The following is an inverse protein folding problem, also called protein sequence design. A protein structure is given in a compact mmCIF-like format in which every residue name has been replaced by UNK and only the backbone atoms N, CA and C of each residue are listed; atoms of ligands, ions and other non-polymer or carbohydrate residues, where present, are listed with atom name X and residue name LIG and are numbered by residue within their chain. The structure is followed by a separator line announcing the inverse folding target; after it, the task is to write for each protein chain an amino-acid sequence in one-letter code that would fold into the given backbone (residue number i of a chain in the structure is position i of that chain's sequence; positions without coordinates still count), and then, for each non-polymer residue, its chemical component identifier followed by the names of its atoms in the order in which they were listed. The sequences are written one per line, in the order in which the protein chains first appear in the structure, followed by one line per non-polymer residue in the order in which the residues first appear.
data_IF_513957110729
#
_entry.id   IF_513957110729
#
_cell.length_a   1.000
_cell.length_b   1.000
_cell.length_c   1.000
_cell.angle_alpha   90.00
_cell.angle_beta   90.00
_cell.angle_gamma   90.00
#
_symmetry.space_group_name_H-M   'P 1'
#
loop_
_entity.id
_entity.type
_entity.pdbx_description
1 polymer ?
#
# COMPACT_ATOMS: atom_id res chain seq x y z
N UNK A 1 0.25 95.26 27.12
CA UNK A 1 -0.29 94.56 25.41
C UNK A 1 0.85 93.84 25.39
N UNK A 2 0.77 92.22 25.69
CA UNK A 2 1.71 91.35 25.34
C UNK A 2 1.31 90.84 23.95
N UNK A 3 2.08 90.22 22.97
CA UNK A 3 1.84 89.55 22.15
C UNK A 3 1.82 88.24 22.07
N UNK A 4 0.72 87.48 22.10
CA UNK A 4 0.19 86.17 21.64
C UNK A 4 1.45 85.15 21.20
N UNK A 5 2.37 83.98 21.43
CA UNK A 5 3.04 83.37 20.60
C UNK A 5 2.35 82.20 20.18
N UNK A 6 1.73 82.37 19.04
CA UNK A 6 1.10 81.10 18.31
C UNK A 6 2.20 79.95 17.99
N UNK A 7 1.42 78.76 18.92
CA UNK A 7 2.19 77.46 18.84
C UNK A 7 1.39 76.92 17.69
N UNK A 8 2.02 77.00 16.50
CA UNK A 8 2.17 76.25 15.03
C UNK A 8 2.33 74.56 15.51
N UNK A 9 1.23 74.15 15.99
CA UNK A 9 1.33 72.77 15.32
C UNK A 9 1.83 72.11 14.84
N UNK A 10 2.46 71.11 14.59
CA UNK A 10 3.17 70.42 13.53
C UNK A 10 2.30 69.39 13.09
N UNK A 11 2.00 69.69 12.12
CA UNK A 11 1.38 68.66 11.43
C UNK A 11 2.71 67.22 11.09
N UNK A 12 2.67 66.21 11.58
CA UNK A 12 3.56 65.19 10.70
C UNK A 12 3.19 64.99 9.16
N UNK A 13 4.07 65.10 8.50
CA UNK A 13 4.19 65.32 6.97
C UNK A 13 3.56 63.95 6.73
N UNK A 14 2.54 64.20 6.04
CA UNK A 14 1.63 62.85 5.38
C UNK A 14 2.55 61.52 4.88
N UNK A 15 3.60 61.83 4.46
CA UNK A 15 4.50 60.35 4.30
C UNK A 15 4.53 60.06 5.66
N UNK A 16 4.88 59.87 6.89
CA UNK A 16 5.48 59.32 7.80
C UNK A 16 4.52 58.66 8.65
N UNK A 17 2.75 59.10 8.73
CA UNK A 17 1.66 58.13 8.63
C UNK A 17 1.44 57.53 8.08
N UNK A 18 2.14 57.23 6.74
CA UNK A 18 1.47 55.99 5.39
C UNK A 18 2.62 55.25 5.46
N UNK A 19 4.17 55.57 5.92
CA UNK A 19 5.36 54.96 6.31
C UNK A 19 4.70 53.85 7.06
N UNK A 20 4.56 54.43 8.58
CA UNK A 20 3.91 54.29 10.09
C UNK A 20 2.79 52.87 9.84
N UNK A 21 1.86 53.18 8.90
CA UNK A 21 0.67 52.38 9.09
C UNK A 21 1.39 51.22 7.83
N UNK A 22 2.27 51.57 7.06
CA UNK A 22 3.16 50.45 6.31
C UNK A 22 3.96 49.35 6.74
N UNK A 23 4.71 49.79 7.93
CA UNK A 23 5.38 48.75 8.54
C UNK A 23 4.93 48.62 9.49
N UNK A 24 3.22 48.88 10.47
CA UNK A 24 2.50 47.83 10.48
C UNK A 24 2.10 46.57 10.21
N UNK A 25 1.49 46.75 8.47
CA UNK A 25 1.19 46.24 7.96
C UNK A 25 2.07 44.66 7.61
N UNK A 26 3.33 45.43 7.26
CA UNK A 26 4.60 44.59 6.98
C UNK A 26 4.60 43.49 8.44
N UNK A 27 5.04 44.73 9.79
CA UNK A 27 4.91 43.24 10.83
C UNK A 27 4.05 42.64 10.79
N UNK A 28 2.82 42.81 10.65
CA UNK A 28 1.39 41.97 10.66
C UNK A 28 1.45 40.37 9.75
N UNK A 29 2.29 40.80 7.65
CA UNK A 29 2.49 40.30 7.39
C UNK A 29 3.44 39.22 7.62
N UNK A 30 4.39 39.42 7.83
CA UNK A 30 6.01 38.57 8.12
C UNK A 30 5.41 37.01 8.85
N UNK A 31 4.74 37.21 9.89
CA UNK A 31 4.48 36.21 10.80
C UNK A 31 3.43 35.03 9.58
N UNK A 32 2.54 35.56 8.87
CA UNK A 32 2.39 34.59 7.66
C UNK A 32 3.01 34.32 6.57
N UNK A 33 3.59 35.05 6.20
CA UNK A 33 4.83 34.79 5.32
C UNK A 33 5.77 33.92 5.83
N UNK A 34 6.09 34.11 7.09
CA UNK A 34 7.02 32.69 7.71
C UNK A 34 6.43 31.08 7.75
N UNK A 35 4.96 31.44 7.88
CA UNK A 35 4.06 29.89 7.93
C UNK A 35 4.12 29.86 6.21
N UNK A 36 3.69 30.68 5.72
CA UNK A 36 3.84 30.18 4.09
C UNK A 36 4.91 29.44 3.99
N UNK A 37 6.20 30.23 4.07
CA UNK A 37 7.68 29.71 3.89
C UNK A 37 7.99 27.94 4.58
N UNK A 38 7.55 28.07 5.68
CA UNK A 38 7.40 26.80 6.21
C UNK A 38 6.87 26.05 5.74
N UNK A 39 5.83 26.02 5.21
CA UNK A 39 4.66 25.40 4.58
C UNK A 39 5.19 24.74 3.31
N UNK A 40 5.50 25.29 2.51
CA UNK A 40 6.47 25.53 1.13
C UNK A 40 7.34 24.68 1.53
N UNK A 41 8.45 24.92 2.41
CA UNK A 41 9.66 24.29 2.92
C UNK A 41 9.70 22.78 3.32
N UNK A 42 8.34 22.35 3.60
CA UNK A 42 7.73 21.16 4.32
C UNK A 42 7.49 20.36 3.26
N UNK A 43 6.35 21.00 2.28
CA UNK A 43 6.06 20.12 1.07
C UNK A 43 6.95 19.68 0.08
N UNK A 44 8.18 20.69 0.02
CA UNK A 44 9.57 20.33 -0.85
C UNK A 44 10.04 18.70 0.07
N UNK A 45 10.05 19.21 0.99
CA UNK A 45 10.59 17.63 2.35
C UNK A 45 9.51 16.92 1.38
N UNK A 46 8.76 16.46 1.81
CA UNK A 46 7.69 15.56 1.55
C UNK A 46 8.10 14.88 0.68
N UNK A 47 7.81 15.47 -1.07
CA UNK A 47 8.50 15.16 -2.20
C UNK A 47 10.05 14.64 -2.24
N UNK A 48 10.72 14.87 -1.63
CA UNK A 48 12.02 14.45 -1.09
C UNK A 48 12.06 12.58 -0.85
N UNK A 49 11.34 12.63 0.17
CA UNK A 49 11.17 11.75 1.03
C UNK A 49 10.59 10.29 0.69
N UNK A 50 9.64 11.12 -0.29
CA UNK A 50 8.36 10.33 -1.77
C UNK A 50 9.54 9.62 -2.30
N UNK A 51 9.91 10.44 -3.10
CA UNK A 51 11.08 10.18 -4.16
C UNK A 51 12.23 8.77 -3.82
N UNK A 52 12.31 8.95 -2.17
CA UNK A 52 13.76 8.15 -1.85
C UNK A 52 12.77 6.81 -1.38
N UNK A 53 11.57 6.58 -1.23
CA UNK A 53 10.52 5.43 -0.67
C UNK A 53 10.72 4.66 -2.16
N UNK A 54 10.27 5.38 -2.84
CA UNK A 54 9.89 4.91 -3.90
C UNK A 54 11.37 4.49 -4.86
N UNK A 55 11.96 5.25 -4.85
CA UNK A 55 13.74 4.39 -4.57
C UNK A 55 14.54 3.61 -3.93
N UNK A 56 14.41 3.64 -3.07
CA UNK A 56 14.39 2.07 -2.30
C UNK A 56 14.06 1.00 -2.12
N UNK A 57 12.54 1.47 -2.54
CA UNK A 57 11.65 -0.13 -2.81
C UNK A 57 12.36 -0.58 -4.08
N UNK A 58 12.27 0.31 -5.42
CA UNK A 58 12.67 0.32 -6.98
C UNK A 58 13.79 -1.06 -6.72
N UNK A 59 14.80 -0.29 -5.51
CA UNK A 59 16.38 -1.25 -5.11
C UNK A 59 16.22 -2.15 -4.26
N UNK A 60 14.86 -3.04 -4.24
CA UNK A 60 14.55 -3.80 -3.49
C UNK A 60 15.22 -3.74 -1.68
N UNK A 61 15.22 -2.79 -1.25
CA UNK A 61 15.55 -1.93 0.13
C UNK A 61 14.15 -1.68 0.75
N UNK A 62 13.39 -2.57 1.42
CA UNK A 62 12.08 -2.52 1.60
C UNK A 62 12.10 -2.13 3.06
N UNK A 63 13.07 -2.01 3.77
CA UNK A 63 13.27 -1.70 5.27
C UNK A 63 13.40 -0.12 4.92
N UNK A 64 14.16 -0.02 4.19
CA UNK A 64 14.60 1.65 3.46
C UNK A 64 13.45 2.29 3.46
N UNK A 65 12.58 1.80 2.24
CA UNK A 65 11.53 2.38 1.80
C UNK A 65 10.21 2.50 3.45
N UNK A 66 10.44 1.12 4.15
CA UNK A 66 9.33 1.49 4.75
C UNK A 66 9.77 2.49 6.19
N UNK A 67 11.10 2.73 6.45
CA UNK A 67 11.34 3.49 7.34
C UNK A 67 11.42 4.55 6.86
N UNK A 68 11.48 5.01 5.11
CA UNK A 68 11.15 6.34 4.75
C UNK A 68 9.43 6.81 4.26
N UNK A 69 9.24 5.51 4.26
CA UNK A 69 7.27 6.10 4.27
C UNK A 69 6.52 6.14 5.66
N UNK A 70 7.35 5.92 6.85
CA UNK A 70 7.04 6.29 7.79
C UNK A 70 6.95 7.57 8.26
N UNK A 71 8.25 8.28 7.91
CA UNK A 71 8.63 9.79 8.11
C UNK A 71 7.47 10.79 7.68
N UNK A 72 6.79 10.04 6.71
CA UNK A 72 6.07 11.00 5.79
C UNK A 72 4.56 10.69 6.52
N UNK A 73 4.52 10.11 7.67
CA UNK A 73 3.08 10.00 8.36
C UNK A 73 3.00 11.22 9.55
N UNK A 74 4.01 12.24 9.49
CA UNK A 74 4.38 13.30 10.21
C UNK A 74 3.68 14.32 9.78
N UNK A 75 2.35 15.08 9.92
CA UNK A 75 1.60 16.11 9.21
C UNK A 75 1.85 15.84 7.46
N UNK A 76 0.55 14.59 7.24
CA UNK A 76 0.35 14.03 6.24
C UNK A 76 -1.19 15.26 6.37
N UNK A 77 -1.43 15.97 5.35
CA UNK A 77 -2.70 17.32 5.46
C UNK A 77 -2.97 17.05 4.09
N UNK A 78 -2.82 16.46 3.15
CA UNK A 78 -3.07 16.90 1.77
C UNK A 78 -3.17 15.53 0.72
N UNK A 79 -2.14 14.44 1.25
CA UNK A 79 -2.23 12.85 0.61
C UNK A 79 -2.35 12.00 1.42
N UNK A 80 -3.20 12.01 2.39
CA UNK A 80 -3.44 11.14 4.14
C UNK A 80 -3.38 9.24 3.92
N UNK A 81 -3.75 8.77 2.86
CA UNK A 81 -3.67 7.47 2.18
C UNK A 81 -2.32 6.71 2.08
N UNK A 82 -1.59 7.75 1.73
CA UNK A 82 0.12 7.27 0.80
C UNK A 82 1.18 6.97 1.51
N UNK A 83 1.17 8.16 3.23
CA UNK A 83 1.98 7.61 3.98
C UNK A 83 1.52 5.86 4.56
N UNK A 84 0.44 5.70 5.01
CA UNK A 84 0.26 4.33 5.15
C UNK A 84 0.14 3.62 4.32
N UNK A 85 -0.58 3.69 2.86
CA UNK A 85 -0.48 2.76 1.45
C UNK A 85 1.45 2.36 1.35
N UNK A 86 2.45 3.35 1.07
CA UNK A 86 3.50 3.07 1.20
C UNK A 86 3.93 1.88 2.67
N UNK A 87 3.83 2.38 3.57
CA UNK A 87 4.69 1.54 4.94
C UNK A 87 3.65 0.35 4.28
N UNK A 88 2.35 -0.28 3.82
CA UNK A 88 2.32 -1.64 3.90
C UNK A 88 2.69 -2.08 3.00
N UNK A 89 2.70 -1.21 1.60
CA UNK A 89 3.45 -2.09 0.74
C UNK A 89 4.66 -2.63 0.44
N UNK A 90 5.70 -1.63 1.57
CA UNK A 90 6.71 -2.36 1.99
C UNK A 90 6.40 -3.02 3.06
N UNK A 91 6.06 -3.17 4.26
CA UNK A 91 5.37 -4.26 4.53
C UNK A 91 5.46 -5.84 4.37
N UNK A 92 4.38 -6.09 3.01
CA UNK A 92 3.97 -6.86 2.25
C UNK A 92 4.72 -7.31 1.90
N UNK A 93 6.08 -6.88 1.39
CA UNK A 93 6.95 -7.67 0.61
C UNK A 93 7.93 -8.02 1.43
N UNK A 94 8.05 -7.27 2.79
CA UNK A 94 8.90 -7.86 3.98
C UNK A 94 8.34 -9.41 4.87
N UNK A 95 6.96 -9.47 4.12
CA UNK A 95 6.25 -10.90 4.38
C UNK A 95 5.81 -10.36 6.16
N UNK A 96 5.66 -8.98 6.11
CA UNK A 96 5.20 -8.55 7.70
C UNK A 96 3.32 -8.34 7.50
N UNK A 97 2.84 -9.21 7.65
CA UNK A 97 1.73 -9.63 6.84
C UNK A 97 0.33 -8.98 7.88
N UNK A 98 0.55 -9.09 8.45
CA UNK A 98 -0.62 -8.40 9.84
C UNK A 98 0.22 -7.06 10.06
N UNK A 99 0.68 -6.61 9.80
CA UNK A 99 0.92 -5.01 9.80
C UNK A 99 1.33 -4.10 8.39
N UNK A 100 1.42 -5.06 7.42
CA UNK A 100 0.88 -4.67 6.25
C UNK A 100 -0.73 -4.37 5.89
N UNK A 101 -1.64 -5.79 6.39
CA UNK A 101 -2.91 -5.81 6.25
C UNK A 101 -3.39 -4.25 7.12
N UNK A 102 -3.03 -3.98 8.34
CA UNK A 102 -3.24 -2.79 8.87
C UNK A 102 -3.38 -1.77 8.21
N UNK A 103 -1.86 -1.59 7.51
CA UNK A 103 -1.39 -0.17 6.93
C UNK A 103 -2.15 0.45 5.80
N UNK A 104 -2.70 -1.31 5.13
CA UNK A 104 -3.51 -0.87 3.69
C UNK A 104 -4.99 -0.47 4.21
N UNK A 105 -5.83 -1.22 4.97
CA UNK A 105 -7.17 -1.13 5.19
C UNK A 105 -7.37 0.38 6.03
N UNK A 106 -6.18 1.09 6.93
CA UNK A 106 -5.92 2.30 6.91
C UNK A 106 -5.96 3.17 5.99
N UNK A 107 -5.34 3.02 5.30
CA UNK A 107 -5.39 3.89 3.74
C UNK A 107 -6.22 3.83 3.11
N UNK A 108 -6.55 2.65 2.83
CA UNK A 108 -8.30 2.16 1.81
C UNK A 108 -9.39 3.38 1.47
N UNK A 109 -9.92 3.57 2.81
CA UNK A 109 -10.83 4.82 3.29
C UNK A 109 -10.48 6.10 3.12
N UNK A 110 -9.39 6.65 3.14
CA UNK A 110 -8.70 8.47 2.64
C UNK A 110 -8.56 8.03 1.61
N UNK A 111 -8.56 7.38 0.28
CA UNK A 111 -8.34 7.52 -0.82
C UNK A 111 -9.54 7.70 -1.47
N UNK A 112 -9.30 8.52 -2.74
CA UNK A 112 -10.40 8.54 -3.04
C UNK A 112 -10.57 7.22 -4.33
N UNK A 113 -11.95 7.00 -5.16
CA UNK A 113 -11.82 5.83 -5.44
C UNK A 113 -10.72 5.47 -6.55
N UNK A 114 -10.37 5.93 -7.87
CA UNK A 114 -9.11 5.84 -8.44
C UNK A 114 -8.10 4.77 -7.63
N UNK A 115 -7.60 5.83 -6.81
CA UNK A 115 -6.59 5.62 -5.74
C UNK A 115 -6.88 4.25 -5.06
N UNK A 116 -8.25 4.18 -4.63
CA UNK A 116 -8.46 2.71 -4.16
C UNK A 116 -7.90 1.63 -4.99
N UNK A 117 -7.88 1.19 -5.97
CA UNK A 117 -7.29 0.72 -6.61
C UNK A 117 -6.06 -0.32 -6.24
N UNK A 118 -4.84 0.57 -6.63
CA UNK A 118 -3.61 -0.59 -6.10
C UNK A 118 -3.72 -0.52 -4.68
N UNK A 119 -4.19 0.24 -3.58
CA UNK A 119 -4.69 -0.17 -1.94
C UNK A 119 -5.09 -1.23 -2.50
N UNK A 120 -6.25 -2.16 -2.42
CA UNK A 120 -6.87 -3.00 -2.49
C UNK A 120 -6.54 -3.96 -3.53
N UNK A 121 -5.69 -4.17 -4.17
CA UNK A 121 -4.80 -4.96 -4.85
C UNK A 121 -3.51 -5.68 -4.00
N UNK A 122 -2.85 -4.39 -3.47
CA UNK A 122 -1.92 -4.77 -2.34
C UNK A 122 -2.64 -5.87 -1.10
N UNK A 123 -3.88 -5.10 -0.73
CA UNK A 123 -4.63 -5.67 0.72
C UNK A 123 -4.96 -6.95 -0.02
N UNK A 124 -5.30 -7.17 -0.89
CA UNK A 124 -5.94 -8.62 -1.25
C UNK A 124 -4.60 -9.84 -1.75
N UNK A 125 -3.45 -9.32 -2.01
CA UNK A 125 -2.32 -10.33 -1.84
C UNK A 125 -1.73 -10.21 -0.60
N UNK A 126 -1.94 -9.40 0.54
CA UNK A 126 -1.67 -9.41 1.65
C UNK A 126 -2.57 -10.66 2.39
N UNK A 127 -3.90 -10.56 2.60
CA UNK A 127 -5.04 -11.63 2.85
C UNK A 127 -4.66 -12.69 2.25
N UNK A 128 -4.32 -13.00 0.84
CA UNK A 128 -3.70 -14.03 0.24
C UNK A 128 -3.02 -14.72 0.67
N UNK A 129 -1.58 -14.15 0.83
CA UNK A 129 -0.54 -14.57 1.77
C UNK A 129 -1.16 -15.02 2.97
N UNK A 130 -2.10 -14.35 4.32
CA UNK A 130 -2.29 -14.58 5.17
C UNK A 130 -3.19 -15.96 4.96
N UNK A 131 -3.84 -16.29 4.16
CA UNK A 131 -4.49 -17.69 3.62
C UNK A 131 -3.40 -18.90 3.89
N UNK A 132 -2.47 -18.21 2.72
CA UNK A 132 -1.45 -19.28 2.47
C UNK A 132 -0.54 -19.59 3.88
N UNK A 133 -0.12 -19.14 4.57
CA UNK A 133 0.45 -19.03 6.34
C UNK A 133 -0.78 -20.08 6.63
N UNK A 134 -2.31 -19.81 6.59
CA UNK A 134 -3.37 -20.75 7.44
C UNK A 134 -3.16 -22.16 6.78
N UNK A 135 -3.10 -21.72 5.53
CA UNK A 135 -2.52 -23.50 4.65
C UNK A 135 -1.75 -24.05 5.05
N UNK A 136 -0.49 -23.59 5.27
CA UNK A 136 0.49 -24.13 5.79
C UNK A 136 0.91 -24.31 7.11
N UNK A 137 -0.21 -23.96 7.95
CA UNK A 137 -0.70 -23.99 9.38
C UNK A 137 -1.58 -25.46 9.62
N UNK A 138 -2.28 -26.09 8.44
CA UNK A 138 -2.84 -26.81 8.56
C UNK A 138 -4.38 -26.74 9.05
N UNK A 139 -4.48 -25.26 8.78
CA UNK A 139 -6.12 -24.47 8.99
C UNK A 139 -6.54 -24.34 7.44
N UNK A 140 -6.92 -25.32 6.81
CA UNK A 140 -7.50 -25.29 5.72
C UNK A 140 -8.74 -24.38 5.68
N UNK A 141 -9.75 -24.62 6.86
CA UNK A 141 -10.81 -23.32 6.92
C UNK A 141 -10.49 -22.06 7.07
N UNK A 142 -9.42 -21.39 7.68
CA UNK A 142 -8.97 -20.25 7.54
C UNK A 142 -8.21 -20.06 6.43
N UNK A 143 -7.68 -20.64 5.72
CA UNK A 143 -6.78 -20.39 4.22
C UNK A 143 -8.36 -19.87 3.56
N UNK A 144 -8.91 -20.89 3.47
CA UNK A 144 -10.14 -20.58 2.55
C UNK A 144 -11.07 -19.95 3.12
N UNK A 145 -11.14 -19.09 4.03
CA UNK A 145 -11.75 -18.03 4.59
C UNK A 145 -11.20 -16.54 4.19
N UNK A 146 -10.06 -16.57 4.45
CA UNK A 146 -8.80 -15.52 3.93
C UNK A 146 -8.75 -15.08 2.33
N UNK A 147 -8.38 -16.64 1.80
CA UNK A 147 -8.97 -16.11 0.14
C UNK A 147 -9.74 -15.75 -0.28
N UNK A 148 -11.48 -16.28 -0.07
CA UNK A 148 -12.44 -15.68 -0.42
C UNK A 148 -12.53 -14.27 0.27
N UNK A 149 -11.75 -13.51 1.62
CA UNK A 149 -12.23 -12.05 1.98
C UNK A 149 -10.95 -11.58 0.95
N UNK A 150 -9.83 -11.73 0.33
CA UNK A 150 -8.93 -11.30 -0.75
C UNK A 150 -10.20 -11.17 -2.21
N UNK A 151 -10.82 -11.97 -2.57
CA UNK A 151 -11.31 -11.82 -3.39
C UNK A 151 -12.78 -10.56 -3.30
N UNK A 152 -13.03 -10.75 -2.33
CA UNK A 152 -14.02 -9.46 -1.92
C UNK A 152 -13.43 -8.48 -1.99
N UNK A 153 -12.13 -7.98 -1.37
CA UNK A 153 -11.49 -6.57 -1.73
C UNK A 153 -11.52 -6.44 -2.75
N UNK A 154 -10.74 -7.58 -3.74
CA UNK A 154 -10.75 -6.91 -5.28
C UNK A 154 -12.46 -6.99 -5.84
N UNK A 155 -13.04 -7.33 -5.71
CA UNK A 155 -14.66 -7.38 -6.24
C UNK A 155 -15.37 -5.83 -5.61
N UNK A 156 -14.47 -5.49 -4.60
CA UNK A 156 -14.96 -4.45 -3.62
C UNK A 156 -14.75 -2.87 -4.62
N UNK A 157 -13.75 -2.87 -5.57
CA UNK A 157 -13.52 -2.05 -6.60
C UNK A 157 -14.43 -1.18 -7.10
N UNK A 158 -13.69 0.03 -7.40
CA UNK A 158 -15.00 1.04 -8.24
C UNK A 158 -14.61 1.10 -9.71
N UNK A 159 -15.48 1.04 -10.32
CA UNK A 159 -15.75 1.03 -12.02
C UNK A 159 -14.70 1.85 -12.45
N UNK A 160 -14.20 3.07 -11.98
CA UNK A 160 -13.41 4.23 -12.08
C UNK A 160 -11.90 3.50 -12.12
N UNK A 161 -11.13 2.16 -11.52
CA UNK A 161 -10.18 1.22 -11.45
C UNK A 161 -10.19 0.92 -12.70
N UNK A 162 -11.46 0.58 -13.81
CA UNK A 162 -11.54 0.00 -14.87
C UNK A 162 -10.79 1.02 -16.24
N UNK A 163 -10.93 2.04 -15.76
CA UNK A 163 -10.40 3.50 -16.90
C UNK A 163 -9.32 3.83 -17.00
N UNK A 164 -8.34 3.65 -15.99
CA UNK A 164 -6.88 4.50 -15.81
C UNK A 164 -5.71 3.69 -15.77
N UNK A 165 -4.34 4.30 -15.87
CA UNK A 165 -3.51 3.99 -16.02
C UNK A 165 -2.81 3.35 -14.81
N UNK A 166 -3.51 3.45 -13.89
CA UNK A 166 -3.49 3.04 -12.71
C UNK A 166 -3.92 1.12 -12.15
N UNK A 167 -4.84 0.93 -13.64
CA UNK A 167 -5.00 -0.69 -13.47
C UNK A 167 -4.38 -1.61 -12.87
N UNK A 168 -4.54 -2.25 -11.38
CA UNK A 168 -3.49 -3.25 -10.90
C UNK A 168 -4.19 -4.23 -11.31
N UNK A 169 -2.90 -5.89 -12.45
CA UNK A 169 -3.70 -7.17 -12.45
C UNK A 169 -4.26 -7.69 -11.50
N UNK A 170 -5.41 -7.37 -11.25
CA UNK A 170 -5.73 -8.02 -9.72
C UNK A 170 -7.09 -8.85 -10.99
N UNK A 171 -7.13 -9.22 -12.30
CA UNK A 171 -7.27 -10.54 -12.94
C UNK A 171 -6.93 -11.52 -12.42
N UNK A 172 -5.02 -11.61 -12.62
CA UNK A 172 -4.17 -12.59 -12.47
C UNK A 172 -4.46 -12.72 -10.67
N UNK A 173 -4.61 -12.18 -9.77
CA UNK A 173 -4.90 -12.25 -8.35
C UNK A 173 -5.87 -13.33 -8.23
N UNK A 174 -7.13 -12.79 -8.80
CA UNK A 174 -8.26 -13.39 -8.62
C UNK A 174 -8.13 -14.48 -8.94
N UNK A 175 -7.99 -14.77 -10.17
CA UNK A 175 -7.66 -16.28 -10.96
C UNK A 175 -6.77 -16.89 -10.07
N UNK A 176 -5.61 -16.62 -9.43
CA UNK A 176 -5.00 -17.56 -8.92
C UNK A 176 -5.36 -17.59 -7.41
N UNK A 177 -6.59 -16.97 -6.57
CA UNK A 177 -7.02 -17.22 -5.53
C UNK A 177 -7.87 -17.97 -5.81
N UNK A 178 -9.18 -18.40 -7.27
CA UNK A 178 -9.86 -19.01 -7.54
C UNK A 178 -9.55 -20.33 -7.60
N UNK A 179 -8.10 -20.44 -8.15
CA UNK A 179 -7.85 -21.58 -8.50
C UNK A 179 -7.82 -22.57 -7.13
N UNK A 180 -7.00 -21.36 -6.03
CA UNK A 180 -6.37 -22.21 -4.58
C UNK A 180 -7.68 -22.65 -4.09
N UNK A 181 -8.92 -21.91 -4.09
CA UNK A 181 -10.05 -22.03 -3.43
C UNK A 181 -10.67 -23.22 -4.07
N UNK A 182 -10.41 -23.55 -5.79
CA UNK A 182 -10.88 -24.92 -6.44
C UNK A 182 -9.73 -26.23 -5.90
N UNK A 183 -9.05 -26.01 -5.58
CA UNK A 183 -8.18 -27.00 -5.56
C UNK A 183 -8.06 -27.56 -4.12
N UNK A 184 -8.89 -26.70 -3.27
CA UNK A 184 -9.50 -26.92 -1.62
C UNK A 184 -10.48 -27.71 -2.03
N UNK A 185 -11.27 -27.35 -2.66
CA UNK A 185 -13.01 -28.09 -2.93
C UNK A 185 -12.68 -29.49 -3.54
N UNK A 186 -11.32 -29.32 -4.18
CA UNK A 186 -11.54 -31.06 -5.05
C UNK A 186 -10.90 -32.17 -3.92
N UNK A 187 -10.03 -31.20 -3.09
CA UNK A 187 -9.52 -32.11 -1.98
C UNK A 187 -10.38 -32.65 -1.13
N UNK A 188 -11.03 -31.64 -0.97
CA UNK A 188 -12.38 -32.09 0.52
C UNK A 188 -13.42 -32.79 -0.38
N UNK A 189 -13.74 -33.45 -1.26
CA UNK A 189 -14.60 -34.62 -1.54
C UNK A 189 -13.96 -35.62 -1.09
N UNK A 190 -15.08 -36.38 -0.20
CA UNK A 190 -14.99 -37.74 0.20
C UNK A 190 -15.23 -38.55 -1.13
N UNK A 191 -14.66 -38.91 -1.39
CA UNK A 191 -14.73 -40.20 -2.85
C UNK A 191 -15.83 -41.02 -2.22
N UNK A 192 -16.78 -40.83 -2.07
CA UNK A 192 -18.18 -41.58 -2.71
C UNK A 192 -18.12 -42.39 -3.52
N UNK A 193 -17.59 -43.34 -3.89
CA UNK A 193 -17.80 -44.56 -5.05
C UNK A 193 -16.67 -45.03 -5.87
N UNK A 194 -15.71 -45.86 -5.04
CA UNK A 194 -15.20 -46.79 -5.48
C UNK A 194 -15.01 -47.66 -4.62
N UNK A 195 -15.37 -48.79 -4.88
CA UNK A 195 -15.07 -50.46 -4.07
C UNK A 195 -13.36 -50.40 -4.20
N UNK A 196 -12.80 -50.89 -3.00
CA UNK A 196 -11.10 -51.04 -2.87
C UNK A 196 -10.92 -52.67 -4.19
N UNK A 197 -10.51 -51.87 -4.84
CA UNK A 197 -10.18 -53.23 -5.98
C UNK A 197 -8.71 -53.64 -4.69
N UNK A 198 -8.72 -55.22 -4.37
CA UNK A 198 -7.82 -56.16 -4.03
C UNK A 198 -6.19 -55.29 -4.27
N UNK A 199 -5.82 -55.40 -3.10
CA UNK A 199 -4.11 -55.29 -3.13
C UNK A 199 -3.37 -56.28 -3.87
N UNK A 200 -3.33 -55.58 -5.02
CA UNK A 200 -1.64 -56.31 -6.41
C UNK A 200 -1.11 -54.99 -6.58
N UNK A 201 0.11 -54.99 -6.07
CA UNK A 201 0.40 -53.76 -6.15
C UNK A 201 1.50 -54.03 -8.42
N UNK A 202 0.94 -53.88 -8.80
CA UNK A 202 1.06 -53.71 -10.27
C UNK A 202 2.42 -52.59 -10.42
N UNK A 203 3.42 -53.25 -11.04
CA UNK A 203 4.80 -52.01 -10.95
C UNK A 203 4.30 -50.86 -11.72
N UNK A 204 3.01 -50.87 -12.47
CA UNK A 204 2.22 -49.29 -13.05
C UNK A 204 1.93 -48.64 -11.94
N UNK A 205 1.25 -48.68 -10.27
CA UNK A 205 0.96 -48.00 -9.69
C UNK A 205 2.21 -47.59 -8.76
N UNK A 206 3.53 -48.20 -8.45
CA UNK A 206 4.53 -47.94 -8.03
C UNK A 206 5.31 -46.81 -8.99
N UNK A 207 5.06 -46.64 -10.12
CA UNK A 207 5.57 -45.66 -10.90
C UNK A 207 4.93 -44.83 -10.88
N UNK A 208 3.23 -44.37 -10.79
CA UNK A 208 2.87 -43.67 -10.81
C UNK A 208 2.21 -42.96 -9.52
N UNK A 209 2.86 -43.25 -8.31
CA UNK A 209 3.09 -42.96 -7.38
C UNK A 209 4.30 -41.96 -7.13
N UNK A 210 5.30 -42.54 -7.65
CA UNK A 210 6.38 -42.06 -7.80
C UNK A 210 6.82 -40.80 -9.01
N UNK A 211 5.99 -41.06 -10.10
CA UNK A 211 5.53 -39.41 -10.96
C UNK A 211 4.56 -38.65 -10.23
N UNK A 212 3.89 -38.97 -9.42
CA UNK A 212 3.06 -38.13 -8.37
C UNK A 212 3.56 -37.28 -7.32
N UNK A 213 4.77 -38.04 -6.90
CA UNK A 213 5.32 -37.69 -5.67
C UNK A 213 6.81 -36.21 -6.50
N UNK A 214 6.52 -37.05 -7.58
CA UNK A 214 7.96 -35.85 -8.33
C UNK A 214 7.00 -34.82 -9.25
N UNK A 215 6.14 -35.24 -9.72
CA UNK A 215 5.10 -33.88 -9.88
C UNK A 215 4.74 -32.99 -8.63
N UNK A 216 5.18 -32.95 -7.74
CA UNK A 216 4.69 -32.21 -6.00
C UNK A 216 5.64 -31.94 -5.99
N UNK A 217 6.78 -32.61 -5.85
CA UNK A 217 8.51 -31.93 -5.74
C UNK A 217 8.75 -30.86 -6.80
N UNK A 218 8.43 -31.00 -8.02
CA UNK A 218 8.51 -30.30 -9.37
C UNK A 218 7.98 -28.94 -8.94
N UNK A 219 6.42 -29.17 -8.66
CA UNK A 219 5.79 -27.88 -7.98
C UNK A 219 5.85 -27.15 -7.13
N UNK A 220 6.68 -27.85 -5.93
CA UNK A 220 6.93 -27.15 -4.92
C UNK A 220 8.17 -26.52 -5.26
N UNK A 221 9.35 -27.11 -5.91
CA UNK A 221 10.46 -26.79 -6.78
C UNK A 221 10.12 -25.37 -7.46
N UNK A 222 8.98 -25.63 -8.31
CA UNK A 222 8.53 -24.33 -9.33
C UNK A 222 7.82 -23.09 -8.71
N UNK A 223 7.18 -23.62 -7.42
CA UNK A 223 6.76 -22.65 -6.08
C UNK A 223 8.06 -22.13 -5.75
N UNK A 224 9.09 -22.43 -5.15
CA UNK A 224 9.97 -21.99 -4.63
C UNK A 224 11.12 -21.37 -5.68
N UNK A 225 10.96 -21.93 -6.87
CA UNK A 225 12.14 -20.80 -7.79
C UNK A 225 10.99 -19.74 -8.02
N UNK A 226 9.75 -19.88 -8.08
CA UNK A 226 8.91 -18.58 -8.45
C UNK A 226 9.17 -17.76 -7.52
N UNK A 227 9.49 -18.24 -6.16
CA UNK A 227 9.72 -17.81 -5.10
C UNK A 227 10.70 -16.47 -4.63
N UNK A 228 11.81 -17.38 -5.41
CA UNK A 228 13.19 -16.41 -5.91
C UNK A 228 13.21 -15.31 -7.00
N UNK A 229 12.19 -15.80 -7.93
CA UNK A 229 12.05 -15.36 -9.90
C UNK A 229 11.24 -14.50 -9.59
N UNK A 230 10.22 -14.02 -9.07
CA UNK A 230 9.39 -13.06 -8.68
C UNK A 230 10.20 -11.72 -8.19
N UNK A 231 11.52 -11.67 -8.54
CA UNK A 231 12.18 -10.20 -8.79
C UNK A 231 11.73 -9.53 -10.03
N UNK A 232 10.90 -9.23 -10.13
CA UNK A 232 10.70 -8.35 -11.03
C UNK A 232 9.65 -8.60 -12.12
N UNK A 233 8.43 -8.28 -12.38
CA UNK A 233 7.55 -7.73 -13.10
C UNK A 233 5.83 -7.28 -12.51
N UNK A 234 5.92 -6.47 -11.69
CA UNK A 234 4.66 -6.67 -10.95
C UNK A 234 5.03 -5.10 -10.71
N UNK A 235 4.41 -4.43 -11.14
CA UNK A 235 4.38 -2.38 -11.35
C UNK A 235 3.40 -2.30 -10.34
N UNK A 236 3.02 -2.99 -9.86
CA UNK A 236 1.73 -2.80 -8.68
C UNK A 236 1.78 -2.87 -7.16
N UNK A 237 2.87 -3.50 -6.83
CA UNK A 237 4.01 -3.60 -5.87
C UNK A 237 4.88 -2.12 -5.94
N UNK A 238 4.46 -1.49 -5.77
CA UNK A 238 5.22 -0.06 -5.51
C UNK A 238 4.65 0.89 -4.63
N UNK A 239 5.21 1.65 -3.56
CA UNK A 239 4.71 2.62 -3.00
C UNK A 239 4.77 4.14 -4.01
N UNK A 240 3.99 5.26 -3.52
CA UNK A 240 3.70 6.44 -3.76
C UNK A 240 4.74 7.49 -3.80
#
# INVERSE_FOLDING_TARGET
MSPRRKKSGGALPVAAVAAKRRRRFILFSIPFALLAAAFATKLISMSIIADRTVSLYADSEYEGSMNSAQQQKFVNILESWKAPYNTGTSMLQLGLLDEARTELEAALPMAEPPQQCPIRANLAITIERQGDARLAADDTAGAVALWQEALAVLDARDPSCASTEFEPPTVESSERIQQKLQQQSEAQEPNEGEEPPESTQSPEMTELEEQLQENQQDRQDELDQERGETEGDSLYDKPW
#
